data_IF_987541137521
#
_entry.id   IF_987541137521
#
_cell.length_a   1.000
_cell.length_b   1.000
_cell.length_c   1.000
_cell.angle_alpha   90.00
_cell.angle_beta   90.00
_cell.angle_gamma   90.00
#
_symmetry.space_group_name_H-M   'P 1'
#
loop_
_entity.id
_entity.type
_entity.pdbx_description
1 polymer ?
#
# COMPACT_ATOMS: atom_id res chain seq x y z
N UNK A 1 2.75 -26.10 12.83
CA UNK A 1 2.72 -24.82 12.68
C UNK A 1 4.07 -24.23 11.61
N UNK A 2 4.80 -23.99 11.96
CA UNK A 2 5.55 -23.43 10.91
C UNK A 2 5.68 -23.96 9.29
N UNK A 3 5.32 -25.30 9.09
CA UNK A 3 4.77 -25.61 7.76
C UNK A 3 3.75 -24.96 7.11
N UNK A 4 2.65 -24.64 8.24
CA UNK A 4 1.60 -23.73 7.63
C UNK A 4 1.31 -22.61 7.46
N UNK A 5 2.49 -22.06 7.77
CA UNK A 5 2.52 -20.48 7.83
C UNK A 5 3.31 -20.41 6.62
N UNK A 6 4.36 -21.31 6.09
CA UNK A 6 5.31 -21.14 4.78
C UNK A 6 4.19 -21.44 3.93
N UNK A 7 3.35 -22.19 3.87
CA UNK A 7 2.28 -22.83 2.52
C UNK A 7 1.34 -21.52 2.87
N UNK A 8 1.18 -20.88 3.97
CA UNK A 8 0.32 -19.85 3.84
C UNK A 8 0.94 -18.64 3.27
N UNK A 9 2.35 -18.38 3.15
CA UNK A 9 3.58 -17.33 2.73
C UNK A 9 3.63 -17.41 1.46
N UNK A 10 3.99 -18.83 0.88
CA UNK A 10 4.01 -18.95 -0.19
C UNK A 10 2.57 -19.17 -1.10
N UNK A 11 1.53 -19.45 -0.95
CA UNK A 11 -0.03 -18.89 -1.12
C UNK A 11 -0.12 -17.47 -1.84
N UNK A 12 0.06 -16.64 -0.36
CA UNK A 12 -0.12 -15.18 -0.53
C UNK A 12 1.02 -14.39 -1.27
N UNK A 13 2.36 -15.06 -1.54
CA UNK A 13 3.30 -14.52 -2.39
C UNK A 13 3.27 -14.80 -3.99
N UNK A 14 1.98 -16.06 -4.23
CA UNK A 14 2.17 -16.11 -5.66
C UNK A 14 1.14 -15.06 -6.37
N UNK A 15 0.40 -13.75 -6.23
CA UNK A 15 0.24 -12.82 -6.96
C UNK A 15 0.89 -11.85 -5.90
N UNK A 16 0.10 -10.34 -6.93
CA UNK A 16 0.22 -9.20 -6.45
C UNK A 16 -1.32 -9.06 -5.21
N UNK A 17 -1.87 -9.46 -5.27
CA UNK A 17 -3.67 -9.16 -4.76
C UNK A 17 -3.22 -8.66 -3.62
N UNK A 18 -2.13 -9.58 -2.75
CA UNK A 18 -1.89 -9.24 -1.20
C UNK A 18 -1.69 -8.04 -1.19
N UNK A 19 -0.74 -7.46 -1.76
CA UNK A 19 0.42 -6.11 -1.94
C UNK A 19 -1.01 -5.24 -2.02
N UNK A 20 -1.94 -5.63 -2.90
CA UNK A 20 -2.72 -4.24 -3.55
C UNK A 20 -3.60 -4.59 -2.27
N UNK A 21 -3.96 -5.08 -1.58
CA UNK A 21 -4.74 -4.64 -0.40
C UNK A 21 -4.18 -4.36 0.51
N UNK A 22 -2.86 -4.60 0.76
CA UNK A 22 -2.10 -4.30 1.93
C UNK A 22 -1.89 -2.37 1.89
N UNK A 23 -1.78 -2.27 0.61
CA UNK A 23 -1.71 -1.09 -0.02
C UNK A 23 -2.68 0.19 0.13
N UNK A 24 -4.10 -0.82 -0.07
CA UNK A 24 -5.53 0.12 0.04
C UNK A 24 -5.50 0.32 1.31
N UNK A 25 -5.34 -0.62 2.25
CA UNK A 25 -5.83 -0.33 3.44
C UNK A 25 -5.01 0.14 4.33
N UNK A 26 -3.96 0.68 4.35
CA UNK A 26 -2.45 1.70 4.49
C UNK A 26 -3.01 2.75 4.25
N UNK A 27 -3.43 2.92 2.85
CA UNK A 27 -3.72 4.64 1.79
C UNK A 27 -4.99 5.14 2.46
N UNK A 28 -6.05 4.17 2.74
CA UNK A 28 -7.25 4.51 3.35
C UNK A 28 -6.84 4.98 4.93
N UNK A 29 -6.25 4.10 5.51
CA UNK A 29 -5.66 4.84 6.86
C UNK A 29 -5.21 5.89 6.83
N UNK A 30 -4.02 6.06 6.04
CA UNK A 30 -3.32 7.28 5.95
C UNK A 30 -4.30 8.55 5.38
N UNK A 31 -4.97 8.02 4.62
CA UNK A 31 -5.97 9.44 4.12
C UNK A 31 -7.00 9.89 4.42
N UNK A 32 -7.52 8.51 5.54
CA UNK A 32 -8.45 9.18 6.39
C UNK A 32 -7.61 9.59 7.71
N UNK A 33 -6.62 9.59 7.98
CA UNK A 33 -6.22 10.47 8.99
C UNK A 33 -5.55 11.13 8.82
N UNK A 34 -4.89 12.01 7.43
CA UNK A 34 -4.94 13.14 6.52
C UNK A 34 -6.14 13.84 6.87
N UNK A 35 -7.14 13.14 6.06
CA UNK A 35 -8.22 13.94 6.49
C UNK A 35 -8.55 14.57 7.29
N UNK A 36 -8.88 14.17 8.24
CA UNK A 36 -9.37 13.71 9.77
C UNK A 36 -8.41 15.08 10.24
N UNK A 37 -7.64 15.09 10.21
CA UNK A 37 -6.26 15.85 11.02
C UNK A 37 -6.42 17.45 10.23
N UNK A 38 -6.76 17.44 8.88
CA UNK A 38 -6.73 18.35 8.11
C UNK A 38 -8.20 19.13 8.45
N UNK A 39 -9.40 18.56 8.49
CA UNK A 39 -10.89 18.94 9.05
C UNK A 39 -10.89 19.70 10.34
N UNK A 40 -10.51 18.55 11.24
CA UNK A 40 -10.32 19.21 12.58
C UNK A 40 -9.52 20.64 12.37
N UNK A 41 -8.16 20.29 11.89
CA UNK A 41 -7.51 21.64 12.18
C UNK A 41 -7.98 22.66 11.33
N UNK A 42 -8.98 22.78 10.64
CA UNK A 42 -9.84 23.85 10.04
C UNK A 42 -10.83 24.21 10.64
N UNK A 43 -11.56 23.04 11.81
CA UNK A 43 -12.65 23.22 12.28
C UNK A 43 -12.00 24.46 14.10
N UNK A 44 -11.09 23.83 13.97
CA UNK A 44 -10.19 24.26 15.53
C UNK A 44 -9.56 25.67 14.81
N UNK A 45 -8.97 26.13 13.74
CA UNK A 45 -8.37 27.22 13.77
C UNK A 45 -9.44 28.26 13.19
N UNK A 46 -10.55 28.07 13.35
CA UNK A 46 -11.72 29.30 13.07
C UNK A 46 -11.98 29.96 14.73
N UNK A 47 -11.57 28.91 15.70
CA UNK A 47 -12.37 29.49 17.51
C UNK A 47 -10.57 30.38 17.62
N UNK A 48 -9.04 29.64 17.04
CA UNK A 48 -8.37 30.05 17.87
C UNK A 48 -8.25 31.95 17.42
N UNK A 49 -7.71 32.67 18.41
CA UNK A 49 -7.79 33.89 18.26
C UNK A 49 -6.16 34.21 17.73
N UNK A 50 -5.18 33.32 18.23
CA UNK A 50 -4.08 33.63 17.83
C UNK A 50 -3.42 32.14 17.86
N UNK A 51 -3.12 31.86 16.33
CA UNK A 51 -2.27 30.64 16.10
C UNK A 51 -0.81 30.48 16.18
N UNK A 52 -0.33 29.33 16.57
CA UNK A 52 1.14 29.35 16.80
C UNK A 52 1.95 28.95 15.05
N UNK A 53 3.21 29.33 14.86
CA UNK A 53 3.17 28.77 13.16
C UNK A 53 2.98 27.51 13.06
N UNK A 54 3.48 26.54 14.24
CA UNK A 54 3.27 25.31 13.96
C UNK A 54 2.06 24.69 13.13
N UNK A 55 0.72 25.79 13.11
CA UNK A 55 -0.68 25.29 12.54
C UNK A 55 -0.35 25.08 11.22
N UNK A 56 0.63 26.15 10.70
CA UNK A 56 0.86 26.44 9.10
C UNK A 56 1.38 25.37 8.42
N UNK A 57 2.04 24.44 9.32
CA UNK A 57 2.64 23.17 9.01
C UNK A 57 1.62 22.28 8.98
N UNK A 58 0.83 22.03 10.03
CA UNK A 58 -0.37 21.06 9.99
C UNK A 58 -1.23 20.46 8.74
N UNK A 59 -1.35 21.62 7.85
CA UNK A 59 -2.20 21.07 6.63
C UNK A 59 -1.33 20.60 5.13
N UNK A 60 -0.23 21.02 5.75
CA UNK A 60 0.93 20.83 4.57
C UNK A 60 1.22 19.32 5.21
N UNK A 61 1.28 18.77 6.51
CA UNK A 61 1.91 17.57 7.01
C UNK A 61 0.63 16.26 6.11
N UNK A 62 -1.11 17.29 6.28
CA UNK A 62 -1.99 16.47 6.56
C UNK A 62 -2.10 16.01 4.90
N UNK A 63 -1.90 17.03 3.75
CA UNK A 63 -2.07 17.30 2.17
C UNK A 63 -0.78 15.83 2.34
N UNK A 64 0.64 16.12 2.34
CA UNK A 64 0.99 14.63 1.94
C UNK A 64 0.66 13.47 2.41
N UNK A 65 0.15 13.31 3.54
CA UNK A 65 -0.35 11.85 4.56
C UNK A 65 -1.60 11.37 3.09
N UNK A 66 -2.13 12.32 2.99
CA UNK A 66 -3.54 12.70 2.16
C UNK A 66 -3.18 11.97 0.35
N UNK A 67 -1.89 13.05 0.17
CA UNK A 67 -2.00 12.71 -1.29
C UNK A 67 -0.78 11.25 -1.35
N UNK A 68 -0.09 11.07 0.00
CA UNK A 68 0.41 9.14 0.02
C UNK A 68 -0.43 8.34 0.07
N UNK A 69 -1.56 8.71 1.18
CA UNK A 69 -2.55 7.39 1.45
C UNK A 69 -3.04 7.33 -0.29
N UNK A 70 -3.70 8.09 -0.31
CA UNK A 70 -4.19 8.12 -2.12
C UNK A 70 -3.51 7.17 -3.14
N UNK A 71 -1.54 7.33 -3.20
CA UNK A 71 -1.28 7.17 -4.52
C UNK A 71 -0.73 5.48 -3.83
N UNK A 72 -1.01 5.34 -2.21
CA UNK A 72 -1.06 3.65 -2.30
C UNK A 72 -2.38 3.11 -2.20
N UNK A 73 -3.40 3.74 -1.82
CA UNK A 73 -5.02 3.31 -2.91
C UNK A 73 -4.61 2.79 -4.07
N UNK A 74 -4.03 4.23 -4.86
CA UNK A 74 -4.08 3.82 -6.52
C UNK A 74 -3.53 2.37 -6.98
N UNK A 75 -2.70 1.67 -6.08
CA UNK A 75 -2.32 0.32 -6.71
C UNK A 75 -3.32 -0.66 -7.10
N UNK A 76 -4.32 -0.32 -6.17
CA UNK A 76 -5.92 -0.84 -6.88
C UNK A 76 -6.51 -1.52 -7.98
N UNK A 77 -6.41 -0.46 -8.62
CA UNK A 77 -5.93 0.51 -10.25
C UNK A 77 -5.10 -0.11 -11.35
N UNK A 78 -3.93 0.26 -10.26
CA UNK A 78 -3.03 0.38 -11.61
C UNK A 78 -2.29 -1.05 -11.84
N UNK A 79 -1.91 -0.90 -12.86
CA UNK A 79 -1.15 -2.52 -13.34
C UNK A 79 0.32 -2.86 -12.30
N UNK A 80 0.55 -3.69 -12.53
CA UNK A 80 2.06 -3.85 -11.56
C UNK A 80 3.28 -3.38 -12.11
N UNK A 81 3.44 -3.23 -13.81
CA UNK A 81 4.57 -2.50 -14.48
C UNK A 81 3.97 -1.23 -14.46
N UNK A 82 3.07 -0.33 -13.90
CA UNK A 82 3.17 1.19 -14.04
C UNK A 82 4.39 1.32 -13.16
N UNK A 83 4.54 2.53 -13.76
CA UNK A 83 5.74 3.53 -12.90
C UNK A 83 5.17 4.09 -11.32
N UNK A 84 3.92 4.04 -11.07
CA UNK A 84 2.53 4.12 -9.77
C UNK A 84 3.44 3.26 -8.84
N UNK A 85 3.30 1.89 -9.38
CA UNK A 85 3.48 0.71 -8.62
C UNK A 85 4.77 0.58 -7.84
N UNK A 86 6.21 1.12 -8.61
CA UNK A 86 7.01 1.24 -8.09
C UNK A 86 7.48 2.16 -7.11
N UNK A 87 6.86 3.22 -7.45
CA UNK A 87 6.69 4.53 -6.48
C UNK A 87 5.68 4.30 -4.97
N UNK A 88 5.05 3.18 -5.00
CA UNK A 88 4.57 2.94 -4.15
C UNK A 88 4.82 1.61 -3.62
N UNK A 89 5.72 1.05 -3.79
CA UNK A 89 6.68 0.18 -3.14
C UNK A 89 7.70 0.82 -2.76
N UNK A 90 8.39 1.52 -3.24
CA UNK A 90 9.24 2.94 -2.64
C UNK A 90 8.94 3.01 -1.27
N UNK A 91 7.85 3.67 -1.36
CA UNK A 91 7.27 4.17 -0.44
C UNK A 91 6.80 3.36 1.20
N UNK A 92 7.05 2.08 1.02
CA UNK A 92 7.05 1.45 2.02
C UNK A 92 8.57 1.11 2.64
N UNK A 93 8.57 1.71 4.04
CA UNK A 93 9.77 2.02 4.76
C UNK A 93 10.15 0.86 5.35
N UNK A 94 11.33 0.87 4.85
CA UNK A 94 12.25 -1.12 4.74
C UNK A 94 12.42 -0.91 6.63
N UNK A 95 12.10 -2.48 7.12
CA UNK A 95 11.45 -3.03 8.15
C UNK A 95 12.14 -2.70 9.76
N UNK A 96 12.38 -1.07 9.61
CA UNK A 96 13.66 -1.33 11.00
C UNK A 96 13.23 -0.26 11.64
N UNK A 97 11.69 -0.29 11.97
CA UNK A 97 11.12 0.38 13.06
C UNK A 97 10.94 -0.27 14.40
N UNK A 98 11.26 0.36 15.45
CA UNK A 98 10.73 -0.34 16.54
C UNK A 98 9.47 -0.86 17.06
N UNK A 99 9.41 -1.84 17.89
CA UNK A 99 8.91 -3.20 18.13
C UNK A 99 7.33 -2.77 18.06
N UNK A 100 7.11 -1.44 19.04
CA UNK A 100 5.78 -1.17 18.95
C UNK A 100 4.74 -0.39 17.95
N UNK A 101 5.54 0.64 17.38
CA UNK A 101 4.65 0.75 15.96
C UNK A 101 4.79 -0.29 14.72
N UNK A 102 5.64 -1.50 15.02
CA UNK A 102 5.33 -2.50 14.04
C UNK A 102 3.97 -3.04 14.61
N UNK A 103 3.67 -3.35 15.35
CA UNK A 103 2.69 -4.07 16.33
C UNK A 103 1.29 -3.46 15.66
N UNK A 104 0.94 -2.18 15.50
CA UNK A 104 0.17 -1.41 15.20
C UNK A 104 -0.14 -1.86 13.84
N UNK A 105 0.73 -1.48 12.87
CA UNK A 105 1.00 -1.82 11.41
C UNK A 105 0.73 -3.09 11.28
N UNK A 106 1.35 -4.36 12.31
CA UNK A 106 1.13 -5.55 11.94
C UNK A 106 -0.64 -6.07 11.51
N UNK A 107 -1.19 -5.40 13.02
CA UNK A 107 -2.81 -5.78 13.73
C UNK A 107 -3.52 -5.11 12.90
N UNK A 108 -3.21 -3.73 12.40
CA UNK A 108 -4.03 -2.89 11.71
C UNK A 108 -3.77 -2.78 10.15
N UNK A 109 -2.99 -3.42 9.84
CA UNK A 109 -2.55 -2.89 8.46
C UNK A 109 -2.73 -4.92 7.66
N UNK A 110 -1.94 -5.36 8.12
CA UNK A 110 -1.69 -7.26 7.76
C UNK A 110 -2.16 -8.06 8.06
N UNK A 111 -2.86 -8.04 8.94
CA UNK A 111 -4.20 -9.05 9.51
C UNK A 111 -5.41 -9.25 8.35
N UNK A 112 -5.61 -7.57 8.52
CA UNK A 112 -6.88 -7.56 7.51
C UNK A 112 -6.44 -7.74 5.89
N UNK A 113 -5.80 -7.24 5.50
CA UNK A 113 -5.07 -7.76 4.26
C UNK A 113 -5.33 -9.26 3.97
N UNK A 114 -4.70 -9.77 4.71
CA UNK A 114 -4.35 -11.43 4.93
C UNK A 114 -5.68 -11.78 4.92
N UNK A 115 -6.43 -11.43 5.70
CA UNK A 115 -7.98 -11.94 5.61
C UNK A 115 -8.69 -11.69 4.97
N UNK A 116 -8.50 -10.31 4.20
CA UNK A 116 -9.43 -9.74 2.48
C UNK A 116 -8.86 -10.79 1.58
N UNK A 117 -7.47 -10.76 1.71
CA UNK A 117 -6.41 -12.04 0.28
C UNK A 117 -7.45 -13.20 0.37
N UNK A 118 -7.51 -14.27 1.76
CA UNK A 118 -7.71 -15.24 1.72
C UNK A 118 -9.41 -15.24 1.38
N UNK A 119 -10.51 -14.53 1.70
CA UNK A 119 -11.78 -14.00 1.48
C UNK A 119 -11.83 -14.47 0.09
N UNK A 120 -11.12 -13.17 -0.26
CA UNK A 120 -11.30 -12.27 -1.99
C UNK A 120 -11.32 -14.00 -2.87
N UNK A 121 -9.82 -14.81 -2.57
CA UNK A 121 -9.43 -15.79 -3.15
C UNK A 121 -10.44 -17.69 -3.07
N UNK A 122 -11.34 -17.06 -1.78
CA UNK A 122 -12.29 -18.28 -1.47
C UNK A 122 -13.34 -18.12 -2.81
N UNK A 123 -13.42 -16.26 -2.91
CA UNK A 123 -14.35 -16.15 -3.70
C UNK A 123 -14.18 -16.25 -5.34
N UNK A 124 -12.69 -17.41 -5.61
CA UNK A 124 -12.36 -17.42 -6.97
C UNK A 124 -11.25 -16.16 -7.63
N UNK A 125 -11.43 -15.12 -6.93
CA UNK A 125 -10.40 -13.65 -7.01
C UNK A 125 -9.10 -13.81 -7.13
N UNK A 126 -8.55 -13.92 -8.23
CA UNK A 126 -6.76 -13.81 -8.08
C UNK A 126 -5.91 -12.40 -8.55
N UNK A 127 -5.11 -12.22 -8.04
CA UNK A 127 -4.18 -11.10 -8.53
C UNK A 127 -3.53 -11.43 -9.59
N UNK A 128 -2.71 -10.20 -10.21
CA UNK A 128 -2.07 -10.57 -11.18
C UNK A 128 -0.60 -11.20 -10.69
N UNK A 129 -0.52 -12.10 -11.69
CA UNK A 129 0.82 -13.33 -11.91
C UNK A 129 2.18 -12.24 -11.75
N UNK A 130 3.30 -12.23 -10.90
CA UNK A 130 4.53 -11.84 -10.96
C UNK A 130 5.00 -12.48 -12.33
N UNK A 131 4.81 -13.60 -12.73
CA UNK A 131 5.30 -14.15 -13.63
C UNK A 131 5.13 -13.66 -15.22
N UNK A 132 4.25 -13.26 -15.26
CA UNK A 132 3.34 -12.67 -16.81
C UNK A 132 4.55 -11.06 -17.18
N UNK A 133 5.62 -11.51 -16.57
CA UNK A 133 6.80 -10.48 -16.99
C UNK A 133 7.59 -10.85 -18.02
N UNK A 134 7.74 -10.38 -19.44
CA UNK A 134 8.28 -10.79 -20.51
C UNK A 134 9.77 -10.44 -20.23
N UNK A 135 10.56 -11.32 -19.56
CA UNK A 135 11.95 -11.00 -19.21
C UNK A 135 12.32 -10.64 -20.62
N UNK A 136 13.29 -9.97 -20.35
CA UNK A 136 14.13 -9.03 -21.52
C UNK A 136 14.68 -10.17 -22.58
N UNK A 137 14.61 -11.22 -22.34
CA UNK A 137 15.68 -12.80 -22.65
C UNK A 137 14.34 -13.33 -23.66
N UNK A 138 13.00 -13.21 -23.58
CA UNK A 138 12.11 -13.51 -24.27
C UNK A 138 11.56 -12.78 -25.40
N UNK A 139 12.30 -11.22 -25.16
CA UNK A 139 12.19 -10.35 -26.45
C UNK A 139 13.09 -10.61 -27.63
N UNK A 140 14.31 -11.22 -26.88
CA UNK A 140 15.23 -11.17 -27.95
C UNK A 140 15.27 -12.38 -28.45
N UNK A 141 14.59 -13.81 -27.96
CA UNK A 141 14.86 -15.04 -28.70
C UNK A 141 13.32 -14.79 -29.50
N UNK A 142 12.76 -14.36 -29.46
CA UNK A 142 11.25 -13.76 -30.73
C UNK A 142 11.57 -13.06 -31.77
N UNK A 143 13.02 -11.86 -31.44
CA UNK A 143 13.47 -10.88 -32.61
C UNK A 143 14.35 -12.42 -33.24
N UNK A 144 14.96 -13.19 -32.55
CA UNK A 144 16.02 -14.37 -33.65
C UNK A 144 15.54 -15.27 -34.53
N UNK A 145 14.28 -15.28 -33.63
CA UNK A 145 13.56 -16.32 -34.55
C UNK A 145 12.28 -15.78 -35.69
N UNK A 146 12.38 -14.57 -35.82
CA UNK A 146 11.70 -13.94 -36.80
C UNK A 146 12.69 -13.33 -38.27
N UNK A 147 13.78 -13.89 -38.43
CA UNK A 147 14.12 -13.72 -39.47
C UNK A 147 14.82 -14.90 -40.13
#
# INVERSE_FOLDING_TARGET
MRHWLKSLADQLGRDDLFMRLACLISGAMLASGGGFILIKGFLEFRVVANPSWWWLLLPIISLAFLAWGLLLASRIFTPINSRLARLAEKAFPDQTFDEWPILILIVGVWAPAVLLTLALRFLGVSGQRRDDVPTSLDRRERSAKGS
#
